data_IF_515798659130
#
_entry.id   IF_515798659130
#
_cell.length_a   1.000
_cell.length_b   1.000
_cell.length_c   1.000
_cell.angle_alpha   90.00
_cell.angle_beta   90.00
_cell.angle_gamma   90.00
#
_symmetry.space_group_name_H-M   'P 1'
#
loop_
_entity.id
_entity.type
_entity.pdbx_description
1 polymer ?
#
# COMPACT_ATOMS: atom_id res chain seq x y z
N UNK A 1 -8.96 -5.45 4.91
CA UNK A 1 -7.63 -6.14 5.26
C UNK A 1 -6.50 -6.57 4.56
N UNK A 2 -6.72 -8.32 4.53
CA UNK A 2 -5.82 -9.28 3.56
C UNK A 2 -5.30 -8.41 1.83
N UNK A 3 -6.34 -7.76 1.17
CA UNK A 3 -6.30 -7.49 0.13
C UNK A 3 -5.35 -6.26 0.32
N UNK A 4 -5.58 -5.32 1.16
CA UNK A 4 -5.06 -3.88 1.65
C UNK A 4 -3.79 -4.40 1.91
N UNK A 5 -3.14 -5.36 2.48
CA UNK A 5 -1.84 -5.57 3.00
C UNK A 5 -1.21 -6.38 1.77
N UNK A 6 -1.89 -7.16 0.88
CA UNK A 6 -1.05 -7.39 -0.49
C UNK A 6 -0.89 -6.11 -1.29
N UNK A 7 -1.85 -5.16 -1.51
CA UNK A 7 -1.99 -4.33 -2.40
C UNK A 7 -0.16 -3.31 -1.96
N UNK A 8 -0.35 -3.02 -0.22
CA UNK A 8 0.41 -2.46 0.02
C UNK A 8 2.20 -2.65 0.03
N UNK A 9 1.86 -4.13 0.51
CA UNK A 9 3.05 -5.17 0.10
C UNK A 9 3.62 -5.27 -1.35
N UNK A 10 2.66 -5.33 -2.67
CA UNK A 10 3.44 -5.33 -3.79
C UNK A 10 4.09 -4.17 -4.02
N UNK A 11 3.53 -2.71 -3.36
CA UNK A 11 4.95 -1.38 -3.66
C UNK A 11 6.19 -1.57 -3.10
N UNK A 12 5.60 -2.63 -1.83
CA UNK A 12 7.07 -2.12 -0.92
C UNK A 12 7.76 -2.75 -1.50
N UNK A 13 7.46 -4.16 -1.70
CA UNK A 13 8.57 -4.84 -2.59
C UNK A 13 8.82 -4.57 -3.99
N UNK A 14 8.32 -3.73 -4.77
CA UNK A 14 8.79 -2.91 -6.15
C UNK A 14 9.92 -2.14 -5.49
N UNK A 15 9.68 -1.00 -4.25
CA UNK A 15 10.25 -0.21 -3.94
C UNK A 15 11.92 -0.73 -3.32
N UNK A 16 11.66 -1.68 -2.26
CA UNK A 16 12.71 -1.90 -1.59
C UNK A 16 13.45 -3.43 -2.54
N UNK A 17 12.96 -3.68 -3.75
CA UNK A 17 13.64 -4.37 -4.71
C UNK A 17 14.00 -5.87 -3.48
N UNK A 18 12.86 -6.43 -3.37
CA UNK A 18 13.47 -7.70 -2.37
C UNK A 18 11.99 -8.33 -1.29
N UNK A 19 12.40 -9.10 -0.18
CA UNK A 19 11.21 -9.50 0.81
C UNK A 19 11.08 -8.40 1.76
N UNK A 20 10.07 -8.15 1.63
CA UNK A 20 9.61 -6.83 2.96
C UNK A 20 8.22 -8.25 4.29
N UNK A 21 8.11 -7.48 5.66
CA UNK A 21 7.38 -7.78 5.96
C UNK A 21 6.48 -6.91 6.76
N UNK A 22 5.35 -7.12 7.08
CA UNK A 22 4.03 -6.14 7.44
C UNK A 22 4.75 -5.68 9.26
N UNK A 23 5.18 -4.92 9.52
CA UNK A 23 5.09 -4.32 10.74
C UNK A 23 4.26 -3.56 11.53
N UNK A 24 3.26 -2.80 11.20
CA UNK A 24 2.39 -2.20 11.42
C UNK A 24 1.28 -1.65 10.71
N UNK A 25 0.25 -1.67 11.06
CA UNK A 25 -1.46 -1.28 10.11
C UNK A 25 -1.66 -0.13 11.02
N UNK A 26 -1.51 1.30 10.95
CA UNK A 26 -2.40 2.26 11.93
C UNK A 26 -3.25 3.24 10.51
N UNK A 27 -4.16 3.99 11.54
CA UNK A 27 -4.85 4.85 10.99
C UNK A 27 -6.02 4.31 10.01
N UNK A 28 -6.71 2.95 10.40
CA UNK A 28 -7.17 2.24 10.10
C UNK A 28 -9.05 3.13 10.41
N UNK A 29 -9.68 3.33 8.97
CA UNK A 29 -10.85 4.31 9.16
C UNK A 29 -11.72 3.33 8.08
N UNK A 30 -13.01 2.63 8.85
CA UNK A 30 -13.55 2.44 8.25
C UNK A 30 -14.73 3.09 7.33
N UNK A 31 -15.29 3.67 6.58
CA UNK A 31 -16.04 4.58 6.19
C UNK A 31 -17.62 4.02 5.75
N UNK A 32 -17.64 3.03 5.29
CA UNK A 32 -19.18 2.39 4.29
C UNK A 32 -18.36 1.02 4.59
N UNK A 33 -19.96 0.05 4.55
CA UNK A 33 -19.90 -1.47 4.19
C UNK A 33 -19.11 -1.68 2.67
N UNK A 34 -18.52 -2.65 2.35
CA UNK A 34 -18.72 -3.53 0.94
C UNK A 34 -19.45 -4.60 0.99
N UNK A 35 -20.58 -4.69 -0.06
CA UNK A 35 -21.60 -5.65 -0.38
C UNK A 35 -20.86 -6.60 -0.96
N UNK A 36 -21.33 -8.00 -1.12
CA UNK A 36 -21.42 -8.87 -2.06
C UNK A 36 -21.60 -8.46 -3.36
N UNK A 37 -20.76 -8.77 -4.34
CA UNK A 37 -21.27 -8.30 -5.68
C UNK A 37 -20.32 -7.39 -6.00
N UNK A 38 -19.78 -5.98 -5.24
CA UNK A 38 -18.76 -5.27 -4.97
C UNK A 38 -17.56 -5.46 -6.03
N UNK A 39 -17.17 -5.03 -7.12
CA UNK A 39 -15.86 -4.83 -7.70
C UNK A 39 -14.92 -3.96 -6.27
N UNK A 40 -13.59 -4.79 -5.73
CA UNK A 40 -12.93 -3.72 -4.86
C UNK A 40 -12.07 -3.37 -5.46
N UNK A 41 -11.17 -2.45 -5.48
CA UNK A 41 -10.37 -2.09 -6.10
C UNK A 41 -9.26 -0.94 -4.79
N UNK A 42 -8.07 -1.76 -4.85
CA UNK A 42 -7.15 -0.99 -3.78
C UNK A 42 -6.17 -0.35 -4.32
N UNK A 43 -5.92 1.15 -3.77
CA UNK A 43 -5.18 1.77 -4.46
C UNK A 43 -3.67 1.76 -3.24
N UNK A 44 -2.28 1.90 -3.80
CA UNK A 44 -1.34 2.34 -2.79
C UNK A 44 -0.58 2.88 -2.91
N UNK A 45 -0.55 3.87 -2.08
CA UNK A 45 0.74 5.22 -2.15
C UNK A 45 1.47 4.91 -1.06
N UNK A 46 3.25 4.96 -1.69
CA UNK A 46 4.13 5.18 -0.68
C UNK A 46 4.23 6.77 0.12
N UNK A 47 4.23 6.85 1.33
CA UNK A 47 3.72 8.30 1.95
C UNK A 47 5.16 8.41 2.74
N UNK A 48 6.07 7.78 2.62
CA UNK A 48 7.69 7.61 3.46
C UNK A 48 8.25 6.87 3.42
N UNK A 49 9.67 6.80 3.02
CA UNK A 49 10.79 5.93 3.46
C UNK A 49 11.86 6.28 4.14
N UNK A 50 12.13 5.26 4.48
CA UNK A 50 13.29 5.32 5.97
C UNK A 50 14.34 4.37 5.38
N UNK A 51 15.64 4.35 6.71
CA UNK A 51 16.63 3.27 5.70
C UNK A 51 16.23 2.13 5.24
N UNK A 52 15.08 1.60 6.21
CA UNK A 52 14.54 -0.32 6.08
C UNK A 52 13.27 -0.35 6.14
N UNK A 53 12.62 0.85 6.06
CA UNK A 53 11.06 0.41 6.35
C UNK A 53 10.84 1.85 5.86
N UNK A 54 9.47 1.51 5.17
CA UNK A 54 8.18 2.44 4.26
C UNK A 54 7.08 2.46 4.61
N UNK A 55 6.44 3.51 4.86
CA UNK A 55 4.84 3.47 5.12
C UNK A 55 3.66 3.52 3.48
N UNK A 56 3.16 3.41 3.54
CA UNK A 56 2.26 3.03 2.24
C UNK A 56 0.81 3.36 2.87
N UNK A 57 0.24 4.71 2.65
CA UNK A 57 -1.31 4.86 2.55
C UNK A 57 -2.15 3.99 1.63
N UNK A 58 -2.99 3.17 1.84
CA UNK A 58 -3.50 2.37 1.08
C UNK A 58 -5.15 2.57 1.24
N UNK A 59 -5.64 2.88 0.56
CA UNK A 59 -6.87 3.50 0.00
C UNK A 59 -7.38 1.96 -0.43
N UNK A 60 -9.18 1.56 -0.32
CA UNK A 60 -10.11 0.37 -0.99
C UNK A 60 -11.08 1.73 -1.38
N UNK A 61 -11.87 0.91 -2.55
CA UNK A 61 -12.67 1.85 -3.30
C UNK A 61 -13.30 0.38 -3.89
N UNK A 62 -14.79 1.00 -3.58
CA UNK A 62 -15.47 0.26 -4.68
C UNK A 62 -16.45 0.79 -5.65
N UNK A 63 -16.36 -0.03 -6.52
CA UNK A 63 -16.88 -0.16 -8.21
C UNK A 63 -18.01 -0.82 -8.02
N UNK A 64 -19.27 -0.33 -8.16
CA UNK A 64 -20.45 -1.12 -8.14
C UNK A 64 -20.64 -1.75 -9.67
N UNK A 65 -20.77 -3.14 -9.74
CA UNK A 65 -21.33 -3.28 -11.59
C UNK A 65 -21.89 -4.01 -11.64
N UNK A 66 -23.05 -4.72 -10.44
CA UNK A 66 -24.61 -5.27 -10.57
C UNK A 66 -25.36 -4.45 -10.03
N UNK A 67 -24.84 -3.71 -8.84
CA UNK A 67 -26.06 -2.86 -8.30
C UNK A 67 -25.89 -1.57 -8.42
N UNK A 68 -27.49 -1.17 -8.43
CA UNK A 68 -27.35 0.50 -9.09
C UNK A 68 -27.05 1.03 -7.76
N UNK A 69 -26.03 2.87 -7.74
CA UNK A 69 -25.95 3.03 -9.94
C UNK A 69 -25.05 1.99 -10.07
N UNK A 70 -25.19 1.65 -11.33
CA UNK A 70 -23.83 0.87 -11.86
C UNK A 70 -22.84 1.61 -12.14
N UNK A 71 -21.85 1.79 -12.00
CA UNK A 71 -20.24 2.40 -12.29
C UNK A 71 -20.05 3.37 -11.20
N UNK A 72 -21.11 3.06 -10.00
CA UNK A 72 -20.68 4.62 -8.84
C UNK A 72 -19.04 3.75 -8.23
N UNK A 73 -18.63 5.03 -7.93
CA UNK A 73 -17.30 4.52 -7.06
C UNK A 73 -17.33 5.92 -6.01
N UNK A 74 -16.42 4.90 -4.82
CA UNK A 74 -16.33 5.23 -3.58
C UNK A 74 -15.59 4.84 -2.53
N UNK A 75 -14.61 5.51 -2.08
CA UNK A 75 -13.67 5.43 -0.63
C UNK A 75 -14.61 4.23 0.27
N UNK A 76 -14.00 3.15 0.82
CA UNK A 76 -14.97 2.63 2.01
C UNK A 76 -14.04 2.35 2.97
N UNK A 77 -12.59 2.69 2.74
CA UNK A 77 -11.64 2.18 3.78
C UNK A 77 -10.67 3.00 3.61
N UNK A 78 -9.35 3.25 4.38
CA UNK A 78 -8.45 3.89 4.00
C UNK A 78 -7.44 3.37 5.42
N UNK A 79 -6.34 3.12 5.19
CA UNK A 79 -5.21 2.42 6.47
C UNK A 79 -3.71 3.20 5.81
N UNK A 80 -2.73 3.03 6.75
CA UNK A 80 -1.33 3.07 6.41
C UNK A 80 -0.71 2.05 6.87
N UNK A 81 -0.23 1.35 6.46
CA UNK A 81 0.95 0.45 6.43
C UNK A 81 2.14 0.34 6.38
N UNK A 82 3.27 -0.29 7.73
CA UNK A 82 4.45 -0.07 7.75
C UNK A 82 4.91 -1.72 7.32
N UNK A 83 5.78 -1.24 6.52
CA UNK A 83 6.55 -2.39 5.96
C UNK A 83 8.05 -2.77 6.14
N UNK A 84 9.14 -3.16 6.62
CA UNK A 84 10.15 -3.22 6.99
C UNK A 84 11.06 -4.34 5.92
N UNK A 85 11.63 -4.32 4.73
CA UNK A 85 12.59 -4.56 4.01
C UNK A 85 13.52 -5.40 4.62
N UNK A 86 13.62 -7.08 4.17
CA UNK A 86 14.29 -8.01 5.13
C UNK A 86 15.24 -8.53 4.46
N UNK A 87 16.02 -9.11 4.80
CA UNK A 87 17.19 -10.03 3.93
C UNK A 87 16.67 -11.48 4.25
N UNK A 88 17.57 -12.06 3.63
CA UNK A 88 17.63 -13.53 3.45
C UNK A 88 17.48 -14.39 5.22
N UNK A 89 18.58 -13.28 5.90
CA UNK A 89 18.27 -14.10 7.27
C UNK A 89 17.40 -13.26 8.58
N UNK A 90 15.74 -12.78 7.41
CA UNK A 90 15.42 -12.05 7.96
C UNK A 90 15.21 -10.60 9.05
N UNK A 91 16.83 -10.29 8.99
CA UNK A 91 16.91 -9.11 9.66
C UNK A 91 16.56 -7.81 8.63
N UNK A 92 16.22 -6.63 8.72
CA UNK A 92 16.11 -5.39 8.10
C UNK A 92 16.68 -4.79 7.56
N UNK A 93 17.34 -4.72 6.25
CA UNK A 93 17.98 -4.36 5.22
C UNK A 93 17.59 -3.10 4.35
N UNK A 94 18.60 -2.50 4.15
CA UNK A 94 18.59 -0.76 3.63
C UNK A 94 17.65 -1.05 2.75
N UNK A 95 16.66 -0.02 1.89
CA UNK A 95 15.89 -0.43 1.19
C UNK A 95 16.91 0.66 -0.28
N UNK A 96 17.14 -0.25 -1.37
CA UNK A 96 18.40 0.08 -2.42
C UNK A 96 18.00 1.66 -2.86
N UNK A 97 18.93 2.72 -3.35
CA UNK A 97 18.68 3.73 -3.53
C UNK A 97 19.39 4.05 -4.64
N UNK A 98 20.49 3.49 -4.85
CA UNK A 98 21.36 3.56 -6.24
C UNK A 98 20.38 2.77 -7.45
N UNK A 99 20.70 2.86 -8.73
CA UNK A 99 19.81 2.57 -9.69
C UNK A 99 18.59 2.09 -9.49
N UNK A 100 17.46 2.62 -8.84
CA UNK A 100 16.63 2.60 -8.17
C UNK A 100 15.45 3.69 -8.66
N UNK A 101 14.71 3.51 -9.87
CA UNK A 101 14.22 4.56 -10.61
C UNK A 101 13.11 4.96 -9.96
N UNK A 102 11.90 3.80 -9.62
CA UNK A 102 10.60 4.30 -9.17
C UNK A 102 11.01 4.43 -7.66
N UNK A 103 12.16 4.32 -7.21
CA UNK A 103 12.31 4.74 -5.79
C UNK A 103 12.53 6.15 -5.80
N UNK A 104 13.38 6.50 -6.61
CA UNK A 104 13.38 8.36 -7.11
C UNK A 104 12.60 9.18 -7.27
N UNK A 105 11.61 8.63 -8.18
CA UNK A 105 10.31 9.24 -8.39
C UNK A 105 9.35 9.56 -7.35
N UNK A 106 9.04 8.39 -6.02
CA UNK A 106 8.56 7.98 -5.02
C UNK A 106 8.89 9.50 -4.08
N UNK A 107 10.66 9.70 -3.67
CA UNK A 107 11.23 10.31 -3.24
C UNK A 107 10.93 11.59 -3.43
N UNK A 108 11.11 11.89 -4.67
CA UNK A 108 11.08 13.23 -5.55
C UNK A 108 9.23 14.11 -5.49
N UNK A 109 8.19 13.07 -5.32
CA UNK A 109 6.84 13.00 -4.94
C UNK A 109 7.01 13.49 -3.21
N UNK A 110 7.89 13.16 -3.26
CA UNK A 110 7.12 13.06 -1.16
C UNK A 110 7.78 14.64 -0.68
N UNK A 111 8.94 15.12 -1.40
CA UNK A 111 9.74 16.18 -1.23
C UNK A 111 9.48 17.72 -1.58
N UNK A 112 7.64 17.34 -2.39
CA UNK A 112 7.21 18.32 -2.31
C UNK A 112 5.95 18.68 -1.52
#
# INVERSE_FOLDING_TARGET
MAQMDLCGAVLAKQLSRGRVVTAAAEAMSFHRPVIVGDVVCCYGECVHVGRSSMKVAVEVWVKKVTSEPIGERYCVTEAVFTYVAVGADGRPREVPREGNAELAEVLALLGR
#
